data_IF_456002473900
#
_entry.id   IF_456002473900
#
_cell.length_a   1.000
_cell.length_b   1.000
_cell.length_c   1.000
_cell.angle_alpha   90.00
_cell.angle_beta   90.00
_cell.angle_gamma   90.00
#
_symmetry.space_group_name_H-M   'P 1'
#
loop_
_entity.id
_entity.type
_entity.pdbx_description
1 polymer ?
#
# COMPACT_ATOMS: atom_id res chain seq x y z
N UNK A 1 26.55 20.82 -45.12
CA UNK A 1 26.49 19.38 -44.00
C UNK A 1 25.68 19.90 -43.15
N UNK A 2 24.32 19.09 -43.45
CA UNK A 2 23.45 19.43 -42.47
C UNK A 2 23.28 18.20 -41.62
N UNK A 3 23.21 18.33 -40.42
CA UNK A 3 22.95 17.28 -39.36
C UNK A 3 21.17 17.23 -39.00
N UNK A 4 20.95 16.12 -38.96
CA UNK A 4 19.76 15.97 -39.24
C UNK A 4 19.71 15.32 -37.45
N UNK A 5 18.66 15.84 -36.78
CA UNK A 5 18.37 15.43 -35.47
C UNK A 5 17.19 14.65 -35.95
N UNK A 6 17.34 13.41 -35.23
CA UNK A 6 16.12 12.70 -35.06
C UNK A 6 15.87 12.85 -33.51
N UNK A 7 14.45 13.37 -33.74
CA UNK A 7 14.01 13.45 -32.05
C UNK A 7 13.08 12.09 -32.41
N UNK A 8 13.60 11.14 -30.99
CA UNK A 8 12.41 10.42 -31.44
C UNK A 8 11.24 10.62 -30.59
N UNK A 9 10.37 10.33 -31.04
CA UNK A 9 9.02 11.01 -30.26
C UNK A 9 8.72 9.26 -29.68
N UNK A 10 9.27 9.75 -28.01
CA UNK A 10 8.77 8.43 -27.40
C UNK A 10 7.25 7.70 -27.22
N UNK A 11 6.95 7.04 -27.59
CA UNK A 11 5.37 6.84 -27.88
C UNK A 11 4.98 6.69 -26.61
N UNK A 12 3.80 7.20 -26.11
CA UNK A 12 2.93 7.24 -25.11
C UNK A 12 2.47 5.77 -24.79
N UNK A 13 2.07 5.47 -23.75
CA UNK A 13 1.63 4.29 -23.51
C UNK A 13 -0.01 4.04 -23.34
N UNK A 14 -0.29 3.15 -24.13
CA UNK A 14 -1.88 3.11 -25.00
C UNK A 14 -2.64 3.15 -23.81
N UNK A 15 -3.52 3.67 -23.55
CA UNK A 15 -4.99 3.54 -22.75
C UNK A 15 -6.40 3.33 -23.74
N UNK A 16 -6.66 1.93 -23.88
CA UNK A 16 -8.14 2.12 -24.57
C UNK A 16 -9.28 1.26 -23.42
N UNK A 17 -10.74 2.45 -23.93
CA UNK A 17 -11.71 1.64 -23.52
C UNK A 17 -12.23 1.17 -24.39
N UNK A 18 -12.71 -0.30 -24.06
CA UNK A 18 -13.31 -1.05 -25.14
C UNK A 18 -14.48 -0.69 -25.36
N UNK A 19 -14.41 -0.13 -26.68
CA UNK A 19 -15.73 -0.42 -27.27
C UNK A 19 -16.14 -1.94 -27.55
N UNK A 20 -17.54 -1.73 -27.27
CA UNK A 20 -18.34 -2.42 -27.72
C UNK A 20 -18.70 -3.50 -28.24
N UNK A 21 -17.70 -4.30 -28.65
CA UNK A 21 -17.80 -5.93 -29.15
C UNK A 21 -17.36 -6.87 -28.38
N UNK A 22 -18.68 -7.97 -28.13
CA UNK A 22 -18.56 -8.86 -27.19
C UNK A 22 -17.64 -10.03 -27.96
N UNK A 23 -16.53 -10.15 -27.52
CA UNK A 23 -15.95 -11.56 -27.57
C UNK A 23 -14.76 -11.45 -25.78
N UNK A 24 -16.21 -11.95 -24.49
CA UNK A 24 -15.75 -11.71 -23.52
C UNK A 24 -14.81 -13.33 -23.53
N UNK A 25 -13.51 -13.07 -23.72
CA UNK A 25 -12.36 -14.31 -23.12
C UNK A 25 -13.11 -15.20 -21.85
N UNK A 26 -13.88 -15.16 -21.05
CA UNK A 26 -14.85 -15.30 -20.21
C UNK A 26 -15.87 -16.63 -20.36
N UNK A 27 -16.11 -17.75 -20.18
CA UNK A 27 -17.28 -18.17 -20.26
C UNK A 27 -18.09 -17.73 -19.63
N UNK A 28 -19.21 -17.85 -20.29
CA UNK A 28 -20.30 -17.16 -20.48
C UNK A 28 -21.06 -17.92 -18.28
N UNK A 29 -21.37 -17.01 -17.17
CA UNK A 29 -21.91 -17.55 -16.10
C UNK A 29 -23.02 -18.21 -16.13
N UNK A 30 -22.46 -19.65 -15.80
CA UNK A 30 -23.19 -20.63 -15.03
C UNK A 30 -23.88 -20.17 -14.16
N UNK A 31 -25.16 -20.79 -13.61
CA UNK A 31 -25.42 -20.28 -12.68
C UNK A 31 -25.05 -21.33 -11.43
N UNK A 32 -24.90 -20.20 -10.00
CA UNK A 32 -24.55 -21.18 -8.65
C UNK A 32 -24.57 -22.37 -8.80
N UNK A 33 -23.51 -23.46 -9.16
CA UNK A 33 -24.12 -24.81 -8.73
C UNK A 33 -23.27 -24.98 -7.44
N UNK A 34 -23.69 -25.62 -6.23
CA UNK A 34 -22.74 -26.06 -5.07
C UNK A 34 -21.84 -27.12 -5.73
N UNK A 35 -20.70 -26.80 -4.92
CA UNK A 35 -19.52 -27.75 -5.25
C UNK A 35 -19.71 -29.25 -5.08
N UNK A 36 -19.59 -30.00 -6.32
CA UNK A 36 -19.80 -31.83 -6.14
C UNK A 36 -18.23 -31.69 -6.09
N UNK A 37 -17.91 -32.16 -5.01
CA UNK A 37 -16.68 -33.20 -4.67
C UNK A 37 -16.22 -33.96 -5.01
N UNK A 38 -15.94 -33.85 -6.45
CA UNK A 38 -15.41 -34.54 -7.12
C UNK A 38 -13.66 -34.37 -6.73
N UNK A 39 -13.05 -35.14 -5.89
CA UNK A 39 -10.78 -35.30 -5.72
C UNK A 39 -10.85 -35.45 -6.51
N UNK A 40 -10.52 -35.09 -7.88
CA UNK A 40 -9.86 -35.20 -8.72
C UNK A 40 -8.49 -34.43 -8.44
N UNK A 41 -7.48 -34.91 -8.67
CA UNK A 41 -5.76 -34.37 -8.78
C UNK A 41 -5.02 -32.88 -9.03
N UNK A 42 -6.32 -32.05 -7.97
CA UNK A 42 -5.96 -30.42 -8.61
C UNK A 42 -4.45 -29.96 -8.38
N UNK A 43 -4.16 -29.72 -9.32
CA UNK A 43 -2.41 -29.08 -9.26
C UNK A 43 -2.60 -28.31 -8.40
N UNK A 44 -1.85 -28.03 -7.11
CA UNK A 44 -2.01 -27.10 -6.03
C UNK A 44 -1.95 -25.84 -6.98
N UNK A 45 -3.05 -25.02 -7.02
CA UNK A 45 -3.22 -23.34 -7.22
C UNK A 45 -2.07 -22.67 -6.78
N UNK A 46 -0.63 -22.47 -7.40
CA UNK A 46 0.27 -21.39 -6.76
C UNK A 46 0.05 -19.89 -5.89
N UNK A 47 -0.06 -19.28 -4.76
CA UNK A 47 -0.41 -18.49 -4.87
C UNK A 47 1.18 -17.18 -4.92
N UNK A 48 0.47 -16.78 -5.78
CA UNK A 48 1.22 -15.61 -7.11
C UNK A 48 1.16 -13.61 -6.01
N UNK A 49 0.41 -13.23 -5.44
CA UNK A 49 0.14 -12.69 -5.04
C UNK A 49 -1.23 -12.19 -3.76
N UNK A 50 -0.94 -11.18 -3.07
CA UNK A 50 -2.12 -11.00 -1.90
C UNK A 50 -2.63 -9.46 -1.87
N UNK A 51 -3.43 -9.05 -2.20
CA UNK A 51 -3.55 -7.48 -2.05
C UNK A 51 -4.86 -7.59 -0.86
N UNK A 52 -4.79 -6.32 0.20
CA UNK A 52 -5.71 -5.73 1.31
C UNK A 52 -6.59 -4.69 -0.42
N UNK A 53 -7.30 -4.60 0.09
CA UNK A 53 -8.37 -3.52 -0.29
C UNK A 53 -8.36 -2.56 0.44
N UNK A 54 -8.79 -1.48 0.03
CA UNK A 54 -8.68 0.14 1.15
C UNK A 54 -8.99 0.03 2.32
N UNK A 55 -10.25 -0.82 2.94
CA UNK A 55 -10.42 -0.53 3.93
C UNK A 55 -10.23 -1.64 5.23
N UNK A 56 -9.04 -2.21 4.57
CA UNK A 56 -8.22 -3.89 5.11
C UNK A 56 -9.93 -5.24 5.54
N UNK A 57 -10.77 -4.78 5.04
CA UNK A 57 -12.26 -5.66 5.37
C UNK A 57 -11.96 -6.59 4.46
N UNK A 58 -11.32 -7.10 3.22
CA UNK A 58 -11.25 -7.86 2.54
C UNK A 58 -9.74 -8.14 1.87
N UNK A 59 -9.41 -9.44 1.03
CA UNK A 59 -8.08 -9.61 0.76
C UNK A 59 -8.73 -10.34 -0.69
N UNK A 60 -7.43 -9.76 -1.87
CA UNK A 60 -7.57 -10.50 -3.04
C UNK A 60 -5.63 -11.52 -3.13
N UNK A 61 -6.27 -12.92 -3.06
CA UNK A 61 -5.19 -13.54 -3.62
C UNK A 61 -5.19 -14.20 -5.03
N UNK A 62 -4.20 -13.33 -5.65
CA UNK A 62 -4.21 -13.96 -6.95
C UNK A 62 -3.13 -15.41 -7.38
N UNK A 63 -3.82 -16.11 -8.05
CA UNK A 63 -3.19 -17.78 -7.92
C UNK A 63 -2.60 -18.26 -9.60
N UNK A 64 -1.96 -19.40 -9.66
CA UNK A 64 -1.24 -19.54 -11.25
C UNK A 64 -2.99 -20.02 -11.81
N UNK A 65 -3.70 -20.31 -11.36
CA UNK A 65 -4.93 -21.21 -12.40
C UNK A 65 -6.09 -19.65 -11.99
N UNK A 66 -6.01 -18.49 -11.68
CA UNK A 66 -6.79 -17.15 -11.24
C UNK A 66 -7.16 -16.42 -10.08
N UNK A 67 -8.22 -16.12 -9.49
CA UNK A 67 -7.82 -15.41 -8.32
C UNK A 67 -9.16 -15.48 -7.44
N UNK A 68 -9.22 -15.28 -6.05
CA UNK A 68 -9.64 -15.68 -4.81
C UNK A 68 -9.96 -13.94 -4.17
N UNK A 69 -10.94 -13.81 -4.11
CA UNK A 69 -11.20 -12.88 -3.23
C UNK A 69 -11.88 -13.29 -1.30
N UNK A 70 -11.53 -12.88 -0.45
CA UNK A 70 -11.79 -13.57 1.09
C UNK A 70 -12.30 -11.93 1.78
N UNK A 71 -13.11 -12.45 2.50
CA UNK A 71 -14.11 -11.58 3.53
C UNK A 71 -12.57 -11.83 4.62
N UNK A 72 -12.31 -10.81 5.34
CA UNK A 72 -11.76 -10.96 7.06
C UNK A 72 -12.62 -11.25 8.03
N UNK A 73 -13.63 -10.71 8.45
CA UNK A 73 -14.43 -10.79 9.58
C UNK A 73 -15.86 -10.75 8.74
N UNK A 74 -16.80 -11.74 9.03
CA UNK A 74 -16.13 -13.87 9.35
C UNK A 74 -15.28 -13.84 8.25
N UNK A 75 -14.37 -14.62 8.70
CA UNK A 75 -13.33 -15.09 7.45
C UNK A 75 -14.03 -16.09 6.53
N UNK A 76 -14.00 -15.72 5.25
CA UNK A 76 -14.84 -16.74 4.32
C UNK A 76 -14.24 -16.06 2.90
N UNK A 77 -14.16 -17.04 2.41
CA UNK A 77 -13.83 -16.56 0.58
C UNK A 77 -15.23 -16.17 0.32
N UNK A 78 -15.42 -15.26 -0.56
CA UNK A 78 -17.03 -14.53 -1.06
C UNK A 78 -16.44 -14.54 -2.49
N UNK A 79 -15.45 -15.14 -3.23
CA UNK A 79 -15.37 -14.55 -4.76
C UNK A 79 -14.29 -15.48 -5.33
N UNK A 80 -14.19 -16.25 -6.21
CA UNK A 80 -13.24 -17.15 -7.52
C UNK A 80 -13.67 -16.92 -8.84
N UNK A 81 -12.70 -16.78 -9.42
CA UNK A 81 -12.63 -16.75 -10.90
C UNK A 81 -11.65 -17.91 -10.97
N UNK A 82 -11.92 -18.80 -11.68
CA UNK A 82 -10.81 -20.12 -11.96
C UNK A 82 -10.33 -19.61 -13.73
N UNK A 83 -9.41 -19.68 -14.32
CA UNK A 83 -8.82 -19.71 -15.41
C UNK A 83 -8.29 -21.19 -15.85
N UNK A 84 -8.91 -21.59 -17.20
CA UNK A 84 -8.44 -23.02 -18.05
C UNK A 84 -6.88 -23.13 -17.72
N UNK A 85 -6.18 -21.62 -18.15
CA UNK A 85 -4.81 -21.20 -18.54
C UNK A 85 -4.21 -20.10 -18.31
N UNK A 86 -2.95 -20.28 -16.98
CA UNK A 86 -2.40 -19.23 -16.32
C UNK A 86 -3.52 -18.36 -14.89
N UNK A 87 -2.53 -17.46 -14.78
CA UNK A 87 -3.04 -16.99 -13.47
C UNK A 87 -3.14 -15.24 -13.50
N UNK A 88 -3.15 -14.80 -12.50
CA UNK A 88 -3.01 -13.38 -12.01
C UNK A 88 -1.97 -12.99 -11.21
N UNK A 89 -1.08 -12.56 -11.57
CA UNK A 89 0.30 -11.59 -10.84
C UNK A 89 -0.10 -10.80 -9.68
N UNK A 90 -1.07 -9.32 -10.20
CA UNK A 90 -1.92 -9.09 -9.21
C UNK A 90 -3.51 -8.40 -9.48
N UNK A 91 -4.05 -8.47 -8.44
CA UNK A 91 -4.97 -8.12 -8.59
C UNK A 91 -5.46 -6.93 -7.31
N UNK A 92 -6.22 -6.35 -7.82
CA UNK A 92 -6.38 -4.90 -6.70
C UNK A 92 -7.57 -4.82 -6.91
N UNK A 93 -8.44 -4.62 -5.98
CA UNK A 93 -9.97 -4.39 -5.47
C UNK A 93 -9.76 -2.64 -5.72
N UNK A 94 -11.20 -2.54 -6.03
CA UNK A 94 -11.78 -1.31 -5.73
C UNK A 94 -12.60 -0.87 -4.55
N UNK A 95 -11.92 -0.98 -3.28
CA UNK A 95 -12.56 -0.93 -1.76
C UNK A 95 -13.68 -3.07 -1.99
N UNK A 96 -14.83 -2.31 -1.97
CA UNK A 96 -15.81 -3.95 -1.90
C UNK A 96 -16.76 -3.70 -3.15
N UNK A 97 -16.84 -3.19 -4.50
CA UNK A 97 -17.04 -3.12 -5.47
C UNK A 97 -16.90 -4.61 -6.42
N UNK A 98 -17.30 -4.51 -7.04
CA UNK A 98 -17.48 -4.98 -8.78
C UNK A 98 -16.12 -4.77 -9.82
N UNK A 99 -15.38 -3.58 -9.00
CA UNK A 99 -14.45 -3.33 -10.64
C UNK A 99 -13.04 -3.57 -9.40
N UNK A 100 -12.06 -4.81 -10.64
CA UNK A 100 -10.69 -4.89 -10.54
C UNK A 100 -9.62 -4.42 -11.06
N UNK A 101 -8.77 -4.25 -10.95
CA UNK A 101 -7.37 -4.55 -11.79
C UNK A 101 -6.96 -5.40 -11.77
N UNK A 102 -6.63 -6.16 -13.32
CA UNK A 102 -5.64 -7.11 -12.62
C UNK A 102 -4.70 -7.19 -14.25
N UNK A 103 -3.57 -7.98 -13.67
CA UNK A 103 -2.33 -8.13 -14.52
C UNK A 103 -2.15 -9.73 -14.45
N UNK A 104 -1.92 -10.30 -15.50
CA UNK A 104 -1.05 -11.80 -15.97
C UNK A 104 0.34 -11.82 -14.96
N UNK A 105 0.40 -13.41 -14.68
CA UNK A 105 1.22 -13.87 -13.86
C UNK A 105 1.06 -15.49 -13.73
N UNK A 106 2.45 -15.79 -13.35
CA UNK A 106 2.99 -17.46 -13.11
C UNK A 106 3.62 -17.95 -14.44
N UNK A 107 3.71 -18.89 -14.28
CA UNK A 107 4.30 -19.70 -15.12
C UNK A 107 3.98 -19.88 -16.72
N UNK A 108 2.70 -19.49 -16.84
CA UNK A 108 1.94 -19.43 -18.57
C UNK A 108 0.98 -18.31 -17.95
N UNK A 109 1.17 -17.17 -18.28
CA UNK A 109 0.35 -16.16 -17.73
C UNK A 109 -0.65 -16.36 -19.43
N UNK A 110 -1.54 -16.55 -19.41
CA UNK A 110 -3.43 -15.99 -20.23
C UNK A 110 -2.81 -14.55 -21.03
N UNK A 111 -3.09 -13.39 -20.03
CA UNK A 111 -2.42 -12.03 -20.06
C UNK A 111 -1.39 -11.73 -19.78
N UNK A 112 -0.61 -10.90 -20.54
CA UNK A 112 0.76 -10.57 -20.28
C UNK A 112 1.31 -9.50 -19.27
N UNK A 113 2.24 -10.16 -18.00
CA UNK A 113 2.56 -9.13 -17.46
C UNK A 113 2.58 -7.27 -17.39
N UNK A 114 2.82 -7.10 -18.88
CA UNK A 114 2.55 -5.31 -19.30
C UNK A 114 1.66 -5.12 -19.48
N UNK A 115 0.36 -5.77 -19.46
CA UNK A 115 -1.11 -5.11 -18.90
C UNK A 115 -1.65 -4.80 -18.00
N UNK A 116 -2.50 -4.10 -17.77
CA UNK A 116 -3.38 -3.76 -16.92
C UNK A 116 -4.71 -4.08 -17.25
N UNK A 117 -5.84 -5.28 -16.77
CA UNK A 117 -7.05 -5.32 -17.41
C UNK A 117 -8.22 -4.41 -16.18
N UNK A 118 -9.31 -3.29 -16.63
CA UNK A 118 -9.49 -3.27 -15.65
C UNK A 118 -10.97 -3.68 -15.81
N UNK A 119 -11.27 -4.52 -14.36
CA UNK A 119 -12.35 -5.76 -14.82
C UNK A 119 -13.36 -5.18 -14.27
N UNK A 120 -14.91 -4.90 -14.56
CA UNK A 120 -16.20 -4.98 -14.34
C UNK A 120 -16.26 -6.51 -13.96
N UNK A 121 -16.36 -7.11 -12.90
CA UNK A 121 -16.76 -8.72 -13.05
C UNK A 121 -18.42 -8.83 -12.68
N UNK A 122 -19.20 -7.43 -12.52
CA UNK A 122 -21.25 -7.48 -12.29
C UNK A 122 -21.06 -7.74 -13.87
N UNK A 123 -20.41 -7.29 -14.30
CA UNK A 123 -20.71 -7.36 -16.04
C UNK A 123 -19.92 -8.17 -16.61
N UNK A 124 -19.11 -8.87 -16.05
CA UNK A 124 -17.73 -9.99 -16.25
C UNK A 124 -17.26 -9.57 -17.60
N UNK A 125 -16.89 -8.21 -17.91
CA UNK A 125 -15.97 -7.85 -19.08
C UNK A 125 -14.87 -6.72 -18.96
N UNK A 126 -14.05 -6.94 -18.97
CA UNK A 126 -12.82 -5.75 -19.61
C UNK A 126 -13.48 -4.53 -20.08
N UNK A 127 -13.33 -3.30 -19.41
CA UNK A 127 -13.32 -2.06 -19.50
C UNK A 127 -12.90 -1.25 -19.77
N UNK A 128 -11.44 -1.62 -19.28
CA UNK A 128 -10.30 -1.08 -19.76
C UNK A 128 -9.27 -1.27 -19.64
N UNK A 129 -7.95 -1.29 -20.41
CA UNK A 129 -7.08 -2.00 -20.92
C UNK A 129 -5.82 -0.82 -21.13
N UNK A 130 -4.45 -1.22 -20.31
CA UNK A 130 -3.07 -0.39 -20.12
C UNK A 130 -2.18 -1.45 -20.42
N UNK A 131 -1.51 -1.38 -21.88
CA UNK A 131 -0.26 -1.67 -22.12
C UNK A 131 1.18 -1.16 -21.87
N UNK A 132 2.07 -1.58 -21.77
CA UNK A 132 2.92 -1.01 -21.08
C UNK A 132 4.31 -1.73 -22.16
N UNK A 133 5.28 -0.95 -22.11
CA UNK A 133 6.79 -1.48 -22.85
C UNK A 133 7.46 -2.55 -21.58
N UNK A 134 7.17 -2.55 -20.20
CA UNK A 134 7.80 -3.27 -19.23
C UNK A 134 6.67 -3.48 -17.91
N UNK A 135 7.07 -4.89 -17.60
CA UNK A 135 6.13 -5.32 -16.39
C UNK A 135 5.65 -4.14 -15.71
N UNK A 136 4.43 -4.48 -15.18
CA UNK A 136 3.72 -3.75 -14.24
C UNK A 136 4.03 -4.45 -12.89
N UNK A 137 4.52 -3.69 -12.22
CA UNK A 137 5.22 -4.26 -10.83
C UNK A 137 4.13 -3.85 -9.67
N UNK A 138 3.01 -2.87 -9.58
CA UNK A 138 1.63 -2.89 -9.05
C UNK A 138 0.72 -2.14 -9.20
N UNK A 139 -0.21 -2.25 -9.28
CA UNK A 139 -1.74 -1.21 -9.68
C UNK A 139 -1.83 -0.76 -7.90
N UNK A 140 -2.75 0.56 -8.04
CA UNK A 140 -3.38 0.68 -7.20
C UNK A 140 -4.35 1.90 -7.43
N UNK A 141 -5.60 1.77 -6.91
CA UNK A 141 -7.05 1.96 -7.21
C UNK A 141 -7.68 2.82 -5.95
N UNK A 142 -8.31 4.09 -6.75
CA UNK A 142 -9.17 5.08 -5.93
C UNK A 142 -10.19 4.90 -6.86
N UNK A 143 -11.35 5.91 -6.31
CA UNK A 143 -12.51 5.88 -7.38
C UNK A 143 -12.45 6.81 -8.05
N UNK A 144 -11.49 7.90 -8.17
CA UNK A 144 -11.33 8.68 -9.21
C UNK A 144 -9.86 8.81 -9.63
N UNK A 145 -9.02 7.76 -9.43
CA UNK A 145 -7.70 7.27 -9.95
C UNK A 145 -7.13 5.97 -10.08
N UNK A 146 -6.38 5.73 -11.19
CA UNK A 146 -5.82 4.79 -11.40
C UNK A 146 -4.43 4.46 -11.59
N UNK A 147 -3.39 4.20 -10.36
CA UNK A 147 -1.92 4.36 -10.46
C UNK A 147 -1.64 2.98 -10.66
N UNK A 148 -0.48 2.48 -11.92
CA UNK A 148 0.24 1.83 -12.44
C UNK A 148 1.56 2.20 -12.24
N UNK A 149 2.26 1.38 -11.82
CA UNK A 149 3.28 1.44 -11.02
C UNK A 149 4.46 0.41 -11.64
N UNK A 150 5.29 0.93 -12.62
CA UNK A 150 6.64 0.04 -13.37
C UNK A 150 8.13 0.68 -12.42
N UNK A 151 9.05 -0.60 -12.81
CA UNK A 151 10.18 -0.26 -12.71
C UNK A 151 10.67 0.95 -12.12
N UNK A 152 10.52 1.93 -13.27
CA UNK A 152 10.89 3.38 -13.30
C UNK A 152 10.54 4.59 -13.79
N UNK A 153 9.15 3.77 -13.46
CA UNK A 153 8.12 5.17 -13.74
C UNK A 153 6.61 4.49 -13.32
N UNK A 154 5.64 5.59 -12.25
CA UNK A 154 4.70 5.49 -12.20
C UNK A 154 3.43 6.33 -13.00
N UNK A 155 2.51 5.88 -13.33
CA UNK A 155 1.42 6.76 -14.26
C UNK A 155 0.27 6.56 -13.32
N UNK A 156 -0.04 7.67 -13.53
CA UNK A 156 -1.62 8.14 -12.53
C UNK A 156 -2.64 8.55 -13.97
N UNK A 157 -3.55 7.68 -13.78
CA UNK A 157 -4.55 8.04 -14.92
C UNK A 157 -6.22 8.40 -14.30
N UNK A 158 -6.65 9.13 -15.12
CA UNK A 158 -8.24 9.26 -14.91
C UNK A 158 -8.73 8.48 -14.65
N UNK A 159 -9.90 7.56 -13.60
CA UNK A 159 -10.30 6.29 -13.64
C UNK A 159 -11.82 6.66 -14.35
N UNK A 160 -12.28 7.62 -14.55
CA UNK A 160 -13.77 8.09 -15.49
C UNK A 160 -13.16 8.00 -16.99
N UNK A 161 -12.12 8.73 -17.53
CA UNK A 161 -11.98 8.48 -19.04
C UNK A 161 -10.56 7.97 -19.45
N UNK A 162 -9.86 7.25 -18.35
CA UNK A 162 -8.69 6.72 -18.58
C UNK A 162 -7.44 7.85 -19.25
N UNK A 163 -7.68 8.44 -18.96
CA UNK A 163 -6.44 9.90 -19.35
C UNK A 163 -5.68 9.88 -18.28
N UNK A 164 -4.35 10.30 -19.13
CA UNK A 164 -2.92 9.95 -17.97
C UNK A 164 -3.09 11.52 -17.56
N UNK A 165 -3.15 11.69 -16.39
CA UNK A 165 -3.05 12.84 -15.45
C UNK A 165 -1.47 13.33 -14.92
N UNK A 166 -0.81 12.09 -14.65
CA UNK A 166 0.53 12.61 -13.99
C UNK A 166 1.64 10.98 -14.91
N UNK A 167 3.19 11.58 -14.91
CA UNK A 167 3.95 10.85 -15.04
C UNK A 167 4.81 10.93 -13.93
N UNK A 168 5.39 10.08 -12.89
CA UNK A 168 6.51 10.26 -12.29
C UNK A 168 7.45 9.17 -12.49
N UNK A 169 8.91 9.36 -12.49
CA UNK A 169 9.80 9.03 -12.81
C UNK A 169 10.34 8.38 -11.18
N UNK A 170 11.07 7.23 -11.27
CA UNK A 170 11.43 6.95 -9.52
C UNK A 170 12.86 6.34 -9.83
N UNK A 171 13.24 6.06 -8.78
CA UNK A 171 14.66 4.68 -8.90
C UNK A 171 13.86 3.93 -9.05
N UNK A 172 14.83 2.81 -9.36
CA UNK A 172 14.73 1.34 -9.36
C UNK A 172 13.13 0.63 -8.52
N UNK A 173 12.38 0.09 -8.97
CA UNK A 173 11.40 -0.04 -8.02
C UNK A 173 11.03 -0.94 -8.60
N UNK A 174 11.82 -2.57 -8.07
CA UNK A 174 11.17 -3.55 -8.92
C UNK A 174 9.93 -4.55 -7.68
N UNK A 175 10.18 -3.58 -6.86
CA UNK A 175 8.94 -4.30 -5.65
C UNK A 175 7.34 -3.86 -5.83
N UNK A 176 7.77 -2.82 -6.88
CA UNK A 176 5.95 -1.79 -7.18
C UNK A 176 6.14 -0.52 -6.10
N UNK A 177 6.73 -0.39 -5.01
CA UNK A 177 6.57 0.41 -3.93
C UNK A 177 5.59 1.80 -4.02
N UNK A 178 4.87 1.59 -3.17
CA UNK A 178 3.64 2.72 -3.64
C UNK A 178 2.75 2.88 -2.78
N UNK A 179 2.34 3.51 -2.11
CA UNK A 179 0.96 4.39 -1.75
C UNK A 179 0.16 5.37 -1.81
N UNK A 180 -1.28 5.13 -1.79
CA UNK A 180 -2.22 6.16 -2.05
C UNK A 180 -3.32 6.17 -0.95
N UNK A 181 -3.69 7.76 -0.75
CA UNK A 181 -4.59 8.17 0.52
C UNK A 181 -5.61 7.60 -0.36
N UNK A 182 -6.45 7.00 0.67
CA UNK A 182 -8.07 6.66 0.02
C UNK A 182 -9.24 7.77 0.31
N UNK A 183 -8.55 8.22 1.40
CA UNK A 183 -9.69 9.51 2.21
C UNK A 183 -10.24 10.47 0.58
N UNK A 184 -11.42 10.75 0.61
CA UNK A 184 -11.75 11.53 -0.43
C UNK A 184 -11.10 12.95 -0.96
N UNK A 185 -11.22 13.42 0.58
CA UNK A 185 -10.62 14.97 0.51
C UNK A 185 -9.50 14.94 0.33
N UNK A 186 -8.08 13.97 0.36
CA UNK A 186 -7.17 13.83 0.14
C UNK A 186 -6.74 13.23 -0.48
N UNK A 187 -6.11 13.57 -1.83
CA UNK A 187 -5.30 12.69 -2.52
C UNK A 187 -3.60 12.83 -3.18
N UNK A 188 -3.32 11.83 -2.16
CA UNK A 188 -1.77 11.77 -1.93
C UNK A 188 -0.81 10.66 -2.29
N UNK A 189 0.40 10.35 -2.89
CA UNK A 189 0.55 9.46 -3.37
C UNK A 189 2.10 9.60 -2.74
N UNK A 190 2.89 8.31 -1.99
CA UNK A 190 4.01 8.35 -1.95
C UNK A 190 4.66 7.03 -2.77
N UNK A 191 5.85 7.55 -3.18
CA UNK A 191 6.70 6.46 -3.57
C UNK A 191 8.25 7.03 -3.62
N UNK A 192 9.17 5.58 -3.92
CA UNK A 192 10.72 5.68 -4.27
C UNK A 192 10.90 7.73 -4.52
N UNK A 193 11.40 7.84 -4.49
CA UNK A 193 12.09 9.11 -5.10
C UNK A 193 12.97 8.53 -6.22
N UNK A 194 14.08 10.11 -6.57
CA UNK A 194 15.12 9.04 -7.99
C UNK A 194 16.38 9.08 -6.91
N UNK A 195 16.87 9.84 -5.76
CA UNK A 195 17.99 9.10 -4.98
C UNK A 195 17.46 8.19 -3.68
N UNK A 196 18.53 7.40 -3.33
CA UNK A 196 18.57 6.68 -2.25
C UNK A 196 18.47 7.05 -1.45
N UNK A 197 17.33 6.01 -0.81
CA UNK A 197 16.22 6.48 0.98
C UNK A 197 15.36 7.23 0.70
N UNK A 198 15.27 8.07 -0.74
CA UNK A 198 14.14 9.45 -0.47
C UNK A 198 12.96 8.71 -0.97
N UNK A 199 12.04 9.30 -0.69
CA UNK A 199 10.57 9.53 -0.59
C UNK A 199 9.95 10.55 -1.43
N UNK A 200 9.72 9.99 -2.52
CA UNK A 200 8.60 11.48 -3.12
C UNK A 200 7.17 11.46 -2.66
N UNK A 201 6.90 12.07 -1.92
CA UNK A 201 5.17 12.69 -2.06
C UNK A 201 4.34 13.53 -2.96
N UNK A 202 2.91 13.37 -3.76
CA UNK A 202 2.80 14.07 -4.36
C UNK A 202 0.95 14.37 -3.40
N UNK A 203 1.26 15.22 -3.61
CA UNK A 203 -0.16 16.11 -2.45
C UNK A 203 -1.08 16.57 -4.07
N UNK A 204 -1.74 15.94 -4.99
CA UNK A 204 -2.34 16.55 -6.54
C UNK A 204 -3.22 17.28 -5.97
N UNK A 205 -4.05 17.50 -4.99
CA UNK A 205 -4.98 18.65 -4.50
C UNK A 205 -4.40 19.57 -4.50
N UNK A 206 -3.36 19.94 -3.52
CA UNK A 206 -2.84 20.91 -3.81
C UNK A 206 -1.52 21.62 -4.63
N UNK A 207 -1.56 20.62 -5.91
CA UNK A 207 -0.36 20.44 -6.53
C UNK A 207 1.20 20.81 -6.24
N UNK A 208 1.51 19.74 -4.86
CA UNK A 208 2.79 20.53 -4.23
C UNK A 208 3.34 19.03 -4.01
N UNK A 209 4.61 18.09 -4.38
CA UNK A 209 5.53 17.42 -4.56
C UNK A 209 6.52 17.91 -3.69
N UNK A 210 7.25 16.90 -2.27
CA UNK A 210 7.21 16.52 -1.37
C UNK A 210 8.23 16.05 -1.86
N UNK A 211 9.89 15.79 -1.10
CA UNK A 211 11.17 14.85 -1.32
C UNK A 211 11.38 14.85 -0.13
N UNK A 212 10.98 13.88 1.01
CA UNK A 212 11.84 13.44 2.49
C UNK A 212 12.79 12.37 2.09
N UNK A 213 14.27 12.64 2.34
CA UNK A 213 15.62 11.76 2.67
C UNK A 213 15.08 11.05 3.80
N UNK A 214 14.07 10.17 4.07
CA UNK A 214 14.04 9.10 4.66
C UNK A 214 14.81 8.22 5.38
N UNK A 215 15.53 7.91 4.38
CA UNK A 215 16.84 6.63 5.02
C UNK A 215 17.96 6.81 4.17
N UNK A 216 19.16 6.33 4.77
CA UNK A 216 20.52 6.17 3.96
C UNK A 216 20.61 4.90 3.22
N UNK A 217 19.62 4.32 3.03
CA UNK A 217 19.33 2.69 2.30
C UNK A 217 18.31 2.97 1.34
N UNK A 218 17.84 2.26 0.61
CA UNK A 218 16.98 2.02 0.05
C UNK A 218 15.83 1.43 0.45
N UNK A 219 14.90 2.26 0.27
CA UNK A 219 13.53 2.26 0.81
C UNK A 219 12.87 0.32 0.68
N UNK A 220 12.52 -0.45 1.95
CA UNK A 220 12.02 -1.41 1.53
C UNK A 220 10.35 -1.50 1.73
N UNK A 221 9.87 -0.78 2.31
CA UNK A 221 8.14 -0.30 2.58
C UNK A 221 7.80 1.23 2.99
N UNK A 222 7.16 1.75 2.47
CA UNK A 222 6.46 3.03 2.54
C UNK A 222 4.51 2.56 2.86
N UNK A 223 4.04 3.02 3.68
CA UNK A 223 2.34 2.87 3.98
C UNK A 223 2.46 4.18 4.41
N UNK A 224 1.13 4.83 4.06
CA UNK A 224 -0.03 6.22 4.69
C UNK A 224 -0.69 6.38 5.31
N UNK A 225 -1.19 6.91 5.98
CA UNK A 225 -2.75 6.95 7.16
C UNK A 225 -3.83 7.69 5.59
N UNK A 226 -4.94 6.72 6.62
CA UNK A 226 -5.70 6.50 5.24
C UNK A 226 -6.26 8.39 4.70
N UNK A 227 -5.83 9.42 5.36
CA UNK A 227 -5.89 10.57 5.07
C UNK A 227 -4.68 11.23 4.51
N UNK A 228 -4.05 10.31 4.09
CA UNK A 228 -2.65 10.56 3.79
C UNK A 228 -1.39 11.74 4.68
N UNK A 229 -1.65 12.50 5.83
CA UNK A 229 -1.31 12.98 6.80
C UNK A 229 0.46 12.44 7.16
N UNK A 230 0.30 11.02 7.26
CA UNK A 230 1.33 10.50 8.01
C UNK A 230 1.60 9.19 7.00
N UNK A 231 2.85 9.40 6.91
CA UNK A 231 4.06 8.51 6.59
C UNK A 231 5.11 7.48 6.87
N UNK A 232 4.82 6.45 7.14
CA UNK A 232 5.77 5.39 7.43
C UNK A 232 6.62 4.88 6.63
N UNK A 233 7.51 4.54 7.18
CA UNK A 233 8.55 3.99 5.98
C UNK A 233 9.90 3.34 6.54
N UNK A 234 10.63 2.17 5.99
CA UNK A 234 11.31 1.57 6.57
C UNK A 234 12.41 1.32 5.00
N UNK A 235 13.90 1.19 5.85
CA UNK A 235 14.35 0.65 4.34
C UNK A 235 15.66 -0.74 4.56
N UNK A 236 15.81 -1.36 3.58
CA UNK A 236 17.02 -2.55 3.50
C UNK A 236 17.68 -2.88 4.37
N UNK A 237 17.92 -1.66 5.60
CA UNK A 237 18.39 -2.32 7.15
C UNK A 237 17.81 -2.68 7.46
N UNK A 238 16.38 -2.68 7.90
CA UNK A 238 14.96 -3.12 8.64
C UNK A 238 15.38 -2.80 9.62
N UNK A 239 16.46 -2.03 10.16
CA UNK A 239 16.55 -1.92 12.05
C UNK A 239 15.32 -0.41 12.39
N UNK A 240 15.28 0.30 11.42
CA UNK A 240 14.21 1.56 12.30
C UNK A 240 13.13 1.92 10.81
N UNK A 241 12.10 2.14 11.76
CA UNK A 241 10.95 2.79 10.78
C UNK A 241 10.80 3.99 11.33
N UNK A 242 10.43 5.08 10.45
CA UNK A 242 10.54 6.40 10.62
C UNK A 242 9.16 7.15 10.31
N UNK A 243 8.49 7.58 10.74
CA UNK A 243 7.21 8.36 10.79
C UNK A 243 7.78 10.10 10.20
N UNK A 244 7.03 10.42 9.11
CA UNK A 244 6.58 11.28 8.43
C UNK A 244 5.39 12.39 8.78
N UNK A 245 5.34 13.60 8.57
CA UNK A 245 4.42 14.39 8.14
C UNK A 245 4.69 14.61 6.08
N UNK A 246 3.82 14.32 6.20
CA UNK A 246 3.70 14.69 4.56
C UNK A 246 3.76 15.62 4.01
N UNK A 247 2.96 16.57 4.96
CA UNK A 247 2.94 18.73 4.45
C UNK A 247 4.47 18.64 4.13
N UNK A 248 5.24 19.10 5.33
CA UNK A 248 5.97 19.41 5.34
C UNK A 248 6.98 18.47 5.21
N UNK A 249 7.11 17.44 5.51
CA UNK A 249 8.28 16.09 5.78
C UNK A 249 9.39 16.34 6.90
N UNK A 250 8.73 16.28 7.83
CA UNK A 250 9.03 16.79 9.02
C UNK A 250 8.98 15.37 9.76
N UNK A 251 10.51 14.33 10.42
CA UNK A 251 9.97 13.50 10.82
C UNK A 251 10.15 13.75 12.49
N UNK A 252 8.57 13.09 12.73
CA UNK A 252 7.72 13.12 13.57
C UNK A 252 8.51 11.79 14.78
N UNK A 253 8.59 10.79 14.37
CA UNK A 253 8.84 9.42 15.52
C UNK A 253 9.81 8.49 14.55
N UNK A 254 10.44 8.18 15.25
CA UNK A 254 11.35 7.32 14.74
C UNK A 254 11.11 5.67 15.65
N UNK A 255 11.30 4.50 15.42
CA UNK A 255 10.78 3.42 16.15
C UNK A 255 12.00 2.14 15.44
N UNK A 256 12.61 1.74 17.07
CA UNK A 256 13.70 0.37 16.32
C UNK A 256 13.13 -0.85 16.71
N UNK A 257 13.28 -1.52 15.55
CA UNK A 257 12.59 -2.91 15.25
C UNK A 257 13.85 -4.00 16.28
N UNK A 258 14.65 -3.72 15.85
CA UNK A 258 16.33 -4.11 16.13
C UNK A 258 17.22 -3.84 15.69
N UNK A 259 18.18 -4.64 16.46
CA UNK A 259 19.94 -4.46 16.48
C UNK A 259 20.84 -4.78 14.52
N UNK A 260 19.90 -5.91 14.88
CA UNK A 260 20.37 -6.61 13.56
C UNK A 260 19.54 -6.53 12.27
N UNK A 261 19.88 -6.40 10.85
CA UNK A 261 19.24 -6.44 10.10
C UNK A 261 18.55 -7.33 9.68
N UNK A 262 17.24 -6.76 8.43
CA UNK A 262 15.97 -7.35 8.46
C UNK A 262 15.25 -7.24 6.89
N UNK A 263 14.29 -8.22 6.70
CA UNK A 263 14.26 -7.85 5.82
C UNK A 263 12.57 -7.75 5.66
N UNK A 264 12.09 -6.00 5.59
CA UNK A 264 10.40 -6.13 6.20
C UNK A 264 9.88 -6.12 5.28
N UNK A 265 8.65 -7.12 5.57
CA UNK A 265 7.72 -7.34 4.65
C UNK A 265 6.63 -6.42 4.08
N UNK A 266 6.03 -6.09 5.70
CA UNK A 266 4.86 -5.02 6.18
C UNK A 266 5.22 -4.15 6.97
N UNK A 267 4.81 -3.17 7.23
CA UNK A 267 4.47 -1.89 7.52
C UNK A 267 2.88 -1.61 7.72
N UNK A 268 2.04 -1.87 8.97
CA UNK A 268 0.86 -1.24 8.73
C UNK A 268 0.57 -0.10 10.07
N UNK A 269 0.12 0.82 9.62
CA UNK A 269 -0.86 1.82 11.01
C UNK A 269 -2.43 1.54 10.61
N UNK A 270 -2.61 1.46 12.40
CA UNK A 270 -4.24 1.39 13.06
C UNK A 270 -4.59 2.41 12.36
N UNK A 271 -5.88 2.14 11.78
CA UNK A 271 -6.93 3.38 11.53
C UNK A 271 -7.05 4.04 12.41
N UNK A 272 -6.81 4.63 13.93
CA UNK A 272 -6.77 5.34 14.75
C UNK A 272 -5.28 6.09 15.08
N UNK A 273 -4.34 5.50 13.76
CA UNK A 273 -3.09 5.78 14.08
C UNK A 273 -2.52 5.72 15.59
N UNK A 274 -2.77 4.87 16.11
CA UNK A 274 -2.53 4.57 17.69
C UNK A 274 -0.77 3.61 17.50
N UNK A 275 -1.24 2.93 16.77
CA UNK A 275 -0.36 1.47 16.52
C UNK A 275 0.35 1.53 15.13
N UNK A 276 1.17 1.01 15.19
CA UNK A 276 2.22 0.86 13.96
C UNK A 276 2.65 -0.62 14.28
N UNK A 277 2.41 -1.41 13.47
CA UNK A 277 2.61 -3.23 13.23
C UNK A 277 3.77 -3.25 12.04
N UNK A 278 4.90 -4.15 12.32
CA UNK A 278 6.12 -4.31 11.29
C UNK A 278 6.33 -5.74 11.35
N UNK A 279 6.04 -6.46 10.40
CA UNK A 279 6.79 -7.68 9.70
C UNK A 279 7.72 -8.25 8.87
N UNK A 280 8.65 -9.07 9.22
CA UNK A 280 10.19 -9.66 8.69
C UNK A 280 9.94 -10.71 8.67
N UNK A 281 11.73 -11.00 7.77
CA UNK A 281 11.51 -12.40 7.30
C UNK A 281 12.24 -13.00 9.20
N UNK A 282 12.28 -12.18 10.45
CA UNK A 282 12.72 -13.01 11.73
C UNK A 282 11.87 -13.86 12.02
N UNK A 283 10.73 -13.78 11.69
CA UNK A 283 9.21 -15.11 12.04
C UNK A 283 8.40 -13.93 12.80
N UNK A 284 8.28 -12.53 13.25
CA UNK A 284 8.11 -12.08 14.59
C UNK A 284 7.19 -10.83 13.62
N UNK A 285 6.22 -10.32 14.58
CA UNK A 285 5.96 -9.08 13.98
C UNK A 285 5.50 -8.06 15.63
N UNK A 286 6.19 -6.58 14.82
CA UNK A 286 6.42 -5.92 16.24
C UNK A 286 5.29 -5.13 15.98
N UNK A 287 4.70 -4.40 17.24
CA UNK A 287 3.72 -3.53 17.34
C UNK A 287 4.68 -2.48 18.64
N UNK A 288 4.12 -1.26 17.73
CA UNK A 288 4.61 -0.08 18.42
C UNK A 288 3.49 1.15 18.33
N UNK A 289 3.48 1.61 19.99
CA UNK A 289 2.85 3.11 20.26
C UNK A 289 3.42 4.05 19.44
N UNK A 290 2.47 4.80 18.94
CA UNK A 290 2.48 6.18 18.14
C UNK A 290 2.68 7.30 19.09
N UNK A 291 2.76 8.32 18.85
CA UNK A 291 2.74 9.52 19.96
C UNK A 291 2.88 10.42 19.04
N UNK A 292 2.41 10.13 17.42
CA UNK A 292 2.22 11.23 16.96
C UNK A 292 0.56 12.01 17.07
N UNK A 293 0.84 13.40 17.11
CA UNK A 293 -0.58 13.99 17.34
C UNK A 293 -0.22 14.85 16.07
N UNK A 294 -1.38 14.74 15.51
CA UNK A 294 -2.10 15.70 13.80
C UNK A 294 -2.20 17.05 14.29
N UNK A 295 -1.09 18.32 14.19
CA UNK A 295 -1.84 19.09 14.60
C UNK A 295 -3.31 19.75 13.99
N UNK A 296 -4.30 19.71 14.65
CA UNK A 296 -5.73 19.73 14.30
C UNK A 296 -6.87 19.36 15.19
N UNK A 297 -6.30 18.56 16.24
CA UNK A 297 -7.18 18.27 17.31
C UNK A 297 -6.99 19.27 18.64
N UNK A 298 -7.65 20.24 18.52
CA UNK A 298 -7.58 21.45 19.58
C UNK A 298 -8.46 20.83 20.58
N UNK A 299 -8.16 20.04 21.57
CA UNK A 299 -8.79 20.49 23.05
C UNK A 299 -10.49 21.24 22.84
N UNK A 300 -11.37 19.82 23.07
CA UNK A 300 -12.52 20.16 23.91
C UNK A 300 -12.71 18.53 24.79
N UNK A 301 -11.87 18.23 25.43
CA UNK A 301 -12.58 17.41 26.40
C UNK A 301 -11.27 17.40 27.69
N UNK A 302 -11.41 18.39 28.27
CA UNK A 302 -10.72 18.65 29.72
C UNK A 302 -11.26 19.95 30.42
N UNK A 303 -12.42 20.07 30.85
CA UNK A 303 -13.17 20.83 31.77
C UNK A 303 -14.52 20.29 32.60
N UNK A 304 -14.03 19.54 33.59
CA UNK A 304 -15.14 19.12 34.85
C UNK A 304 -14.43 18.09 35.28
N UNK A 305 -13.66 18.24 36.16
CA UNK A 305 -13.43 17.97 37.74
C UNK A 305 -13.53 18.76 38.97
N UNK A 306 -14.22 18.99 39.64
CA UNK A 306 -15.01 19.82 40.73
C UNK A 306 -14.08 20.02 41.26
N UNK A 307 -14.09 21.11 41.84
CA UNK A 307 -13.24 21.79 43.45
C UNK A 307 -13.92 21.41 44.48
N UNK A 308 -13.38 20.64 45.18
CA UNK A 308 -13.60 20.76 46.58
C UNK A 308 -12.01 21.54 47.78
N UNK A 309 -12.54 22.42 48.18
CA UNK A 309 -11.50 23.51 49.23
C UNK A 309 -11.08 22.61 50.51
N UNK A 310 -10.00 21.88 51.06
CA UNK A 310 -9.53 22.34 52.34
C UNK A 310 -8.51 21.44 52.60
N UNK A 311 -7.18 22.31 53.30
CA UNK A 311 -6.91 21.98 54.32
C UNK A 311 -4.69 22.65 53.93
N UNK A 312 -4.34 23.27 54.44
CA UNK A 312 -3.24 24.08 54.65
C UNK A 312 -2.13 23.09 55.14
N UNK A 313 -0.95 22.99 54.58
CA UNK A 313 0.14 22.67 55.74
C UNK A 313 0.76 23.23 54.74
N UNK A 314 2.22 24.10 55.44
CA UNK A 314 3.51 24.24 55.09
C UNK A 314 4.63 23.43 55.35
N UNK A 315 5.15 23.63 54.39
CA UNK A 315 6.63 23.23 54.61
C UNK A 315 7.88 23.56 53.61
N UNK A 316 8.66 24.74 53.50
CA UNK A 316 9.74 25.04 52.81
C UNK A 316 10.92 23.67 52.47
N UNK A 317 11.64 23.86 51.33
CA UNK A 317 13.30 24.24 51.15
C UNK A 317 13.20 24.00 49.81
N UNK A 318 14.26 24.89 49.26
CA UNK A 318 14.68 24.78 48.41
C UNK A 318 15.78 23.62 47.92
N UNK A 319 15.81 23.11 46.80
CA UNK A 319 17.21 23.31 46.22
C UNK A 319 17.39 23.09 44.07
N UNK A 320 17.98 24.02 43.79
CA UNK A 320 18.52 23.81 42.85
C UNK A 320 19.36 22.64 42.27
N UNK A 321 19.03 22.15 41.13
CA UNK A 321 19.93 21.32 40.53
C UNK A 321 19.43 21.41 38.83
N UNK A 322 20.11 21.28 38.28
CA UNK A 322 20.74 21.52 37.12
C UNK A 322 19.56 20.98 36.09
N UNK A 323 19.54 21.85 35.22
CA UNK A 323 19.47 21.02 33.48
C UNK A 323 20.15 19.88 32.94
N UNK A 324 19.72 18.91 32.92
CA UNK A 324 20.41 17.84 31.81
C UNK A 324 19.49 17.55 30.46
N UNK A 325 20.18 17.14 29.61
CA UNK A 325 19.37 17.32 28.44
C UNK A 325 19.47 15.94 28.53
N UNK A 326 18.35 15.18 28.38
CA UNK A 326 17.62 13.94 28.66
C UNK A 326 17.88 13.43 27.17
N UNK A 327 18.30 11.95 27.42
CA UNK A 327 18.96 11.33 26.37
C UNK A 327 17.42 10.98 25.69
N UNK A 328 17.82 10.48 24.11
CA UNK A 328 16.77 9.91 23.28
C UNK A 328 15.72 8.89 24.18
N UNK A 329 14.59 9.16 24.69
CA UNK A 329 13.88 8.22 25.17
C UNK A 329 14.18 6.27 24.49
N UNK A 330 14.36 5.74 25.19
CA UNK A 330 14.53 4.12 25.34
C UNK A 330 12.77 3.91 24.98
N UNK A 331 13.01 2.94 23.79
CA UNK A 331 11.99 2.23 23.61
C UNK A 331 11.21 1.72 24.52
N UNK A 332 9.84 2.33 24.88
CA UNK A 332 9.03 1.16 25.35
C UNK A 332 7.71 0.48 25.01
N UNK A 333 8.16 -1.02 25.18
CA UNK A 333 7.41 -1.83 24.92
C UNK A 333 7.33 -2.44 23.66
N UNK A 334 8.26 -3.41 23.10
CA UNK A 334 7.52 -4.12 22.01
C UNK A 334 7.16 -5.71 22.43
N UNK A 335 6.64 -6.46 21.72
CA UNK A 335 6.61 -7.99 22.07
C UNK A 335 5.75 -8.40 22.49
N UNK A 336 4.68 -9.22 21.23
CA UNK A 336 3.96 -10.55 21.26
C UNK A 336 4.17 -11.30 20.56
N UNK A 337 5.73 -12.24 21.03
CA UNK A 337 6.15 -13.21 19.92
C UNK A 337 5.24 -14.55 20.04
N UNK A 338 3.51 -14.12 19.13
CA UNK A 338 2.98 -15.51 19.06
C UNK A 338 2.95 -15.16 17.48
N UNK A 339 3.14 -16.86 16.76
CA UNK A 339 3.41 -17.02 15.87
C UNK A 339 4.90 -18.01 15.05
N UNK A 340 4.80 -18.45 15.95
CA UNK A 340 6.49 -19.48 15.32
C UNK A 340 5.42 -20.77 14.76
N UNK A 341 4.49 -20.93 14.91
CA UNK A 341 4.04 -22.26 14.33
C UNK A 341 2.87 -22.17 13.18
N UNK A 342 2.66 -21.22 12.62
CA UNK A 342 1.75 -20.96 11.43
C UNK A 342 2.03 -20.79 10.01
N UNK A 343 3.13 -20.94 9.63
CA UNK A 343 4.47 -20.65 8.54
C UNK A 343 5.57 -21.97 8.07
N UNK A 344 4.46 -23.46 8.51
CA UNK A 344 4.90 -24.55 7.92
C UNK A 344 3.40 -24.84 7.10
N UNK A 345 3.00 -24.56 6.18
CA UNK A 345 2.34 -25.55 5.03
C UNK A 345 3.02 -25.29 3.80
#
# INVERSE_FOLDING_TARGET
MSSIVSTSRGMQPQARLSSLESSSPWPSSAPFSQPETDYNDDEKAELLSVSWNQDYGCFSAGTSSGFRIYNCDPFKETFRRDLKNGGFGIVEMLFRCNILALVGGGANPQYPPNKVMIWDDHQSRCIGEFAFRSDVRAVKLRRDRIVIILEHKIYVYNFTDLKLLHQIETLANPRGLCCLSHHSNASVLACPGLNRGQVRVEHFGLKVTKFISAHDSHIACITLTMDGLLLATASTKGTLIRIFNTMDGTRLQEVRRGLDRADIYSIALSPNVQWLAVSSDKGTVHIFSLRVRVAGEDSSTNQSIAQDPGLVHQSSSSSLDALVPSKPGANTSSSLSFMKDWWRV
#
